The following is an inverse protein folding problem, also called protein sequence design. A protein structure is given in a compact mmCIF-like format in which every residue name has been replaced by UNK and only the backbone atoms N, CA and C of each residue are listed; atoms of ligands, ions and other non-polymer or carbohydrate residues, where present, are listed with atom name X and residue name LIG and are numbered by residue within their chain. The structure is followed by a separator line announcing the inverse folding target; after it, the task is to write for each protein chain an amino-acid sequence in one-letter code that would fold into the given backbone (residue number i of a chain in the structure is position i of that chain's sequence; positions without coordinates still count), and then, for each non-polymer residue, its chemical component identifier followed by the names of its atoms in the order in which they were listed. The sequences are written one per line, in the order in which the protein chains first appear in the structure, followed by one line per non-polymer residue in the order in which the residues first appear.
data_IF_834807481413
#
_entry.id   IF_834807481413
#
_cell.length_a   1.000
_cell.length_b   1.000
_cell.length_c   1.000
_cell.angle_alpha   90.00
_cell.angle_beta   90.00
_cell.angle_gamma   90.00
#
_symmetry.space_group_name_H-M   'P 1'
#
loop_
_entity.id
_entity.type
_entity.pdbx_description
1 polymer ?
#
# COMPACT_ATOMS: atom_id res chain seq x y z
N UNK A 1 -9.88 -13.32 -15.24
CA UNK A 1 -8.86 -14.54 -15.80
C UNK A 1 -8.71 -15.53 -14.66
N UNK A 2 -9.21 -16.71 -14.44
CA UNK A 2 -9.30 -17.76 -13.56
C UNK A 2 -7.66 -18.67 -13.55
N UNK A 3 -7.34 -18.53 -14.50
CA UNK A 3 -5.81 -19.41 -14.89
C UNK A 3 -5.18 -20.10 -13.19
N UNK A 4 -5.17 -18.69 -12.65
CA UNK A 4 -4.28 -19.39 -10.94
C UNK A 4 -4.92 -20.42 -10.11
N UNK A 5 -6.18 -20.50 -10.16
CA UNK A 5 -6.92 -21.71 -9.21
C UNK A 5 -7.36 -22.95 -10.20
N UNK A 6 -7.02 -23.18 -11.78
CA UNK A 6 -6.93 -24.46 -12.58
C UNK A 6 -5.94 -24.94 -12.22
N UNK A 7 -5.94 -25.93 -12.17
CA UNK A 7 -5.06 -27.70 -12.08
C UNK A 7 -4.61 -27.68 -13.57
N UNK A 8 -3.68 -26.72 -13.86
CA UNK A 8 -2.76 -26.84 -15.00
C UNK A 8 -2.17 -27.60 -15.50
N UNK A 9 -2.16 -28.47 -16.72
CA UNK A 9 -1.07 -29.69 -17.33
C UNK A 9 0.32 -28.91 -17.76
N UNK A 10 1.07 -29.50 -17.38
CA UNK A 10 2.53 -29.47 -18.14
C UNK A 10 2.29 -28.62 -19.82
N UNK A 11 1.61 -29.28 -20.67
CA UNK A 11 1.17 -29.13 -21.57
C UNK A 11 0.57 -27.70 -22.01
N UNK A 12 -0.48 -26.68 -20.68
CA UNK A 12 -0.90 -25.80 -20.99
C UNK A 12 -0.25 -25.26 -20.16
N UNK A 13 0.58 -25.26 -18.93
CA UNK A 13 1.73 -24.41 -18.66
C UNK A 13 2.11 -23.58 -19.56
N UNK A 14 3.01 -24.55 -20.65
CA UNK A 14 3.67 -24.79 -21.86
C UNK A 14 3.24 -23.29 -22.78
N UNK A 15 1.77 -23.65 -23.20
CA UNK A 15 1.16 -22.76 -23.97
C UNK A 15 1.24 -21.55 -23.61
N UNK A 16 0.65 -21.49 -22.40
CA UNK A 16 0.74 -20.02 -21.33
C UNK A 16 2.25 -19.26 -21.56
N UNK A 17 3.37 -19.86 -21.21
CA UNK A 17 4.42 -19.14 -21.38
C UNK A 17 4.93 -19.07 -22.67
N UNK A 18 4.50 -19.67 -23.75
CA UNK A 18 4.71 -18.84 -25.03
C UNK A 18 3.71 -17.87 -25.47
N UNK A 19 2.66 -17.83 -24.89
CA UNK A 19 1.75 -16.89 -24.98
C UNK A 19 2.39 -15.31 -24.61
N UNK A 20 2.60 -15.25 -23.44
CA UNK A 20 3.18 -14.53 -22.70
C UNK A 20 4.58 -14.54 -23.20
N UNK A 21 5.91 -15.32 -23.72
CA UNK A 21 6.55 -14.86 -24.28
C UNK A 21 6.31 -14.11 -25.34
N UNK A 22 4.88 -14.32 -26.09
CA UNK A 22 5.43 -13.49 -27.42
C UNK A 22 4.76 -12.00 -26.89
N UNK A 23 3.56 -12.02 -26.26
CA UNK A 23 3.27 -10.93 -25.84
C UNK A 23 4.46 -9.53 -25.47
N UNK A 24 5.12 -10.33 -24.34
CA UNK A 24 6.07 -9.50 -23.63
C UNK A 24 6.95 -9.37 -24.83
N UNK A 25 7.26 -10.04 -26.03
CA UNK A 25 8.28 -9.57 -27.16
C UNK A 25 7.33 -8.39 -28.17
N UNK A 26 6.36 -8.62 -28.44
CA UNK A 26 5.45 -7.20 -29.00
C UNK A 26 5.47 -6.15 -28.42
N UNK A 27 5.06 -6.35 -27.16
CA UNK A 27 5.35 -4.98 -26.12
C UNK A 27 6.03 -4.47 -26.25
N UNK A 28 7.34 -5.02 -26.37
CA UNK A 28 9.07 -4.09 -26.12
C UNK A 28 9.06 -4.12 -27.85
N UNK A 29 8.65 -4.37 -28.78
CA UNK A 29 8.99 -3.84 -30.02
C UNK A 29 9.94 -5.01 -30.89
N UNK A 30 9.81 -6.28 -29.71
CA UNK A 30 11.34 -7.06 -30.22
C UNK A 30 10.90 -8.37 -31.40
N UNK A 31 11.30 -8.57 -31.85
CA UNK A 31 11.20 -9.27 -33.15
C UNK A 31 11.03 -11.10 -32.67
N UNK A 32 10.28 -11.90 -33.28
CA UNK A 32 9.59 -13.04 -32.82
C UNK A 32 10.98 -13.98 -32.49
N UNK A 33 11.67 -13.96 -33.47
CA UNK A 33 12.95 -14.56 -33.08
C UNK A 33 14.23 -14.30 -32.17
N UNK A 34 13.68 -13.40 -31.51
CA UNK A 34 14.65 -12.93 -30.20
C UNK A 34 14.87 -13.87 -29.21
N UNK A 35 16.06 -14.61 -28.20
CA UNK A 35 15.78 -15.61 -27.63
C UNK A 35 15.54 -15.48 -26.60
N UNK A 36 14.64 -16.67 -26.19
CA UNK A 36 13.92 -16.63 -24.91
C UNK A 36 14.96 -16.38 -23.77
N UNK A 37 15.95 -17.24 -23.82
CA UNK A 37 17.00 -17.49 -22.35
C UNK A 37 17.53 -15.37 -22.14
N UNK A 38 17.75 -14.81 -23.22
CA UNK A 38 17.80 -13.37 -23.22
C UNK A 38 16.88 -12.53 -22.61
N UNK A 39 15.41 -12.85 -23.21
CA UNK A 39 14.42 -12.41 -22.69
C UNK A 39 13.92 -12.38 -21.38
N UNK A 40 14.38 -13.67 -20.67
CA UNK A 40 13.80 -14.07 -19.55
C UNK A 40 15.03 -13.40 -18.44
N UNK A 41 16.28 -13.44 -19.18
CA UNK A 41 17.66 -12.69 -18.13
C UNK A 41 17.00 -11.11 -18.16
N UNK A 42 16.72 -10.04 -18.39
CA UNK A 42 16.18 -9.31 -18.72
C UNK A 42 15.17 -9.07 -17.61
N UNK A 43 14.47 -9.73 -16.84
CA UNK A 43 13.60 -9.86 -16.04
C UNK A 43 12.88 -8.67 -16.10
N UNK A 44 12.59 -7.72 -17.06
CA UNK A 44 11.13 -6.83 -17.12
C UNK A 44 10.04 -7.41 -17.21
N UNK A 45 9.92 -8.84 -16.76
CA UNK A 45 8.15 -9.29 -17.07
C UNK A 45 8.42 -10.48 -16.30
N UNK A 46 7.24 -10.50 -15.44
CA UNK A 46 7.07 -11.73 -14.22
C UNK A 46 6.86 -13.59 -15.30
N UNK A 47 6.92 -13.92 -14.93
CA UNK A 47 7.12 -15.50 -15.46
C UNK A 47 5.52 -16.00 -15.06
N UNK A 48 5.20 -16.94 -15.39
CA UNK A 48 3.61 -18.01 -15.09
C UNK A 48 3.95 -18.40 -13.43
N UNK A 49 4.81 -18.75 -13.68
CA UNK A 49 5.18 -19.21 -11.79
C UNK A 49 5.40 -18.13 -11.10
N UNK A 50 6.02 -17.08 -11.44
CA UNK A 50 6.34 -15.85 -10.29
C UNK A 50 4.45 -14.94 -10.41
N UNK A 51 3.85 -14.88 -11.48
CA UNK A 51 2.14 -14.23 -11.67
C UNK A 51 1.29 -15.57 -10.91
N UNK A 52 1.78 -16.30 -10.47
CA UNK A 52 0.63 -17.49 -9.82
C UNK A 52 0.93 -17.75 -8.61
N UNK A 53 2.61 -17.61 -7.87
CA UNK A 53 3.05 -16.68 -6.68
C UNK A 53 2.34 -15.80 -6.24
N UNK A 54 2.64 -14.59 -6.76
CA UNK A 54 2.12 -13.49 -6.40
C UNK A 54 0.17 -13.48 -5.96
N UNK A 55 -0.04 -14.12 -6.95
CA UNK A 55 -1.35 -14.21 -6.80
C UNK A 55 -2.25 -15.06 -5.63
N UNK A 56 -1.32 -16.14 -5.36
CA UNK A 56 -1.38 -16.99 -4.09
C UNK A 56 -0.86 -16.28 -3.18
N UNK A 57 0.17 -15.63 -2.99
CA UNK A 57 0.24 -15.12 -1.80
C UNK A 57 -0.65 -13.89 -1.61
N UNK A 58 -0.72 -13.03 -2.59
CA UNK A 58 -2.02 -11.99 -1.95
C UNK A 58 -2.92 -12.71 -1.47
N UNK A 59 -3.66 -13.48 -2.49
CA UNK A 59 -4.80 -14.58 -1.95
C UNK A 59 -4.76 -14.73 -0.47
N UNK A 60 -3.37 -15.68 0.17
CA UNK A 60 -3.16 -16.38 1.28
C UNK A 60 -3.35 -14.87 2.68
N UNK A 61 -2.85 -14.16 1.88
CA UNK A 61 -2.67 -12.62 3.07
C UNK A 61 -4.34 -12.02 3.14
N UNK A 62 -5.15 -11.90 1.85
CA UNK A 62 -6.14 -11.25 2.08
C UNK A 62 -7.06 -12.46 2.86
N UNK A 63 -6.73 -13.76 2.95
CA UNK A 63 -7.37 -14.77 3.92
C UNK A 63 -6.71 -14.73 5.30
N UNK A 64 -5.83 -14.05 5.18
CA UNK A 64 -5.44 -14.17 6.74
C UNK A 64 -5.77 -12.60 7.69
N UNK A 65 -6.77 -11.86 6.65
CA UNK A 65 -6.94 -10.36 7.10
C UNK A 65 -8.82 -10.81 8.26
N UNK A 66 -9.26 -11.79 7.99
CA UNK A 66 -10.16 -11.85 8.43
C UNK A 66 -10.09 -13.23 9.61
N UNK A 67 -10.79 -13.31 10.85
CA UNK A 67 -10.68 -14.52 12.29
C UNK A 67 -11.90 -15.98 10.86
N UNK A 68 -13.22 -15.73 10.66
CA UNK A 68 -13.84 -16.67 9.66
C UNK A 68 -12.83 -17.34 8.41
N UNK A 69 -11.95 -16.41 7.54
CA UNK A 69 -11.18 -17.42 7.10
C UNK A 69 -9.79 -17.54 7.07
N UNK A 70 -8.82 -17.23 8.44
CA UNK A 70 -7.99 -17.62 8.99
C UNK A 70 -8.66 -18.80 9.84
N UNK A 71 -9.29 -19.50 10.13
CA UNK A 71 -9.94 -20.71 10.76
C UNK A 71 -10.16 -21.43 9.78
N UNK A 72 -10.62 -20.57 8.51
CA UNK A 72 -10.75 -21.97 7.40
C UNK A 72 -9.36 -22.02 6.82
N UNK A 73 -8.70 -21.60 6.66
CA UNK A 73 -6.99 -21.79 6.26
C UNK A 73 -6.34 -22.59 7.16
N UNK A 74 -6.69 -22.62 8.76
CA UNK A 74 -6.12 -23.75 9.55
C UNK A 74 -7.07 -24.69 9.33
N UNK A 75 -7.98 -24.61 9.03
CA UNK A 75 -8.71 -26.59 8.67
C UNK A 75 -8.00 -26.97 7.63
N UNK A 76 -7.58 -25.73 6.40
CA UNK A 76 -6.82 -26.89 5.34
C UNK A 76 -5.81 -27.16 5.42
N UNK A 77 -4.98 -26.79 7.39
CA UNK A 77 -3.47 -27.29 7.25
C UNK A 77 -2.51 -26.12 6.60
N UNK A 78 -3.32 -25.39 6.43
CA UNK A 78 -1.96 -24.19 5.89
C UNK A 78 -1.12 -23.27 7.27
N UNK A 79 -0.36 -23.63 7.60
CA UNK A 79 0.67 -22.75 8.98
C UNK A 79 -0.25 -21.19 8.78
N UNK A 80 -0.88 -20.84 10.17
CA UNK A 80 -1.92 -19.62 10.30
C UNK A 80 -0.57 -19.39 11.50
N UNK A 81 0.19 -18.48 11.20
CA UNK A 81 1.46 -18.22 12.63
C UNK A 81 0.28 -17.38 13.74
N UNK A 82 -0.11 -17.86 14.74
CA UNK A 82 -0.54 -16.31 15.59
C UNK A 82 -0.14 -15.35 15.08
N UNK A 83 -0.83 -14.54 14.88
CA UNK A 83 -0.66 -12.92 14.79
C UNK A 83 -0.15 -12.56 15.56
N UNK A 84 1.37 -12.93 15.79
CA UNK A 84 1.75 -11.61 17.29
C UNK A 84 1.75 -10.14 17.25
N UNK A 85 1.28 -10.18 16.18
CA UNK A 85 0.34 -8.33 15.88
C UNK A 85 -0.70 -8.66 15.90
N UNK A 86 -1.64 -9.28 17.03
CA UNK A 86 -2.78 -8.38 17.44
C UNK A 86 -2.55 -6.88 16.94
N UNK A 87 -2.76 -6.21 15.77
CA UNK A 87 -2.73 -4.93 15.99
C UNK A 87 -3.38 -4.57 16.60
N UNK A 88 -3.04 -4.13 17.98
CA UNK A 88 -3.42 -3.54 19.07
C UNK A 88 -4.09 -2.41 18.93
N UNK A 89 -4.55 -2.11 17.72
CA UNK A 89 -5.75 -1.03 17.56
C UNK A 89 -6.04 -0.70 18.49
N UNK A 90 -5.58 0.06 19.76
CA UNK A 90 -6.34 0.63 20.78
C UNK A 90 -7.41 1.60 19.86
N UNK A 91 -8.74 0.95 20.31
CA UNK A 91 -10.23 1.22 19.90
C UNK A 91 -9.98 3.16 20.18
N UNK A 92 -9.92 3.65 19.52
CA UNK A 92 -10.20 5.31 19.73
C UNK A 92 -11.48 5.74 21.04
N UNK A 93 -10.90 6.18 22.01
CA UNK A 93 -12.52 6.78 22.61
C UNK A 93 -13.53 7.17 22.02
N UNK A 94 -14.93 6.47 22.12
CA UNK A 94 -16.08 7.05 21.24
C UNK A 94 -16.09 8.85 20.96
N UNK A 95 -15.44 9.44 21.47
CA UNK A 95 -15.43 11.20 21.78
C UNK A 95 -14.28 11.79 21.15
N UNK A 96 -13.12 11.26 21.25
CA UNK A 96 -11.92 11.40 19.95
C UNK A 96 -12.75 10.84 18.79
N UNK A 97 -12.89 9.96 18.49
CA UNK A 97 -13.45 9.10 17.20
C UNK A 97 -14.43 10.19 16.40
N UNK A 98 -15.25 11.01 17.25
CA UNK A 98 -16.59 11.69 16.65
C UNK A 98 -16.23 12.71 16.51
N UNK A 99 -14.81 13.47 16.48
CA UNK A 99 -13.94 14.64 16.75
C UNK A 99 -13.38 14.60 15.25
N UNK A 100 -12.53 13.57 14.90
CA UNK A 100 -12.30 12.97 13.95
C UNK A 100 -12.96 13.35 12.59
N UNK A 101 -12.84 14.20 11.28
CA UNK A 101 -13.45 13.83 10.53
C UNK A 101 -12.42 13.33 9.28
N UNK A 102 -12.39 12.32 8.75
CA UNK A 102 -11.49 11.42 7.83
C UNK A 102 -12.21 11.77 6.35
N UNK A 103 -11.46 12.14 5.86
CA UNK A 103 -12.22 12.28 4.43
C UNK A 103 -11.69 10.93 3.65
N UNK A 104 -12.68 10.59 2.77
CA UNK A 104 -11.81 8.93 2.47
C UNK A 104 -10.87 8.79 1.26
N UNK A 105 -10.44 7.96 1.59
CA UNK A 105 -9.20 7.96 0.47
C UNK A 105 -9.49 7.63 -0.78
N UNK A 106 -9.39 8.63 -2.04
CA UNK A 106 -9.39 8.05 -3.12
C UNK A 106 -9.18 6.74 -3.04
N UNK A 107 -10.44 6.04 -4.59
CA UNK A 107 -9.90 4.82 -4.99
C UNK A 107 -9.31 4.92 -6.47
N UNK A 108 -9.27 3.94 -6.72
CA UNK A 108 -8.44 3.61 -8.15
C UNK A 108 -7.41 5.02 -9.05
N UNK A 109 -6.71 5.32 -7.91
CA UNK A 109 -5.76 6.64 -8.23
C UNK A 109 -4.17 6.19 -8.39
N UNK A 110 -3.62 6.17 -9.36
CA UNK A 110 -2.57 5.65 -9.93
C UNK A 110 -1.44 6.73 -10.12
N UNK A 111 -0.46 7.10 -9.40
CA UNK A 111 0.60 7.90 -9.68
C UNK A 111 0.71 8.39 -11.01
N UNK A 112 0.78 7.16 -12.13
CA UNK A 112 1.15 7.40 -13.62
C UNK A 112 -0.25 7.41 -14.17
N UNK A 113 -1.05 7.18 -14.21
CA UNK A 113 -2.05 7.00 -15.09
C UNK A 113 -3.18 8.21 -14.43
N UNK A 114 -3.38 8.77 -13.66
CA UNK A 114 -4.60 9.41 -13.14
C UNK A 114 -4.05 11.00 -12.69
N UNK A 115 -3.06 11.09 -13.67
CA UNK A 115 -2.33 12.62 -13.01
C UNK A 115 -3.42 13.76 -12.77
N UNK A 116 -4.93 13.95 -13.63
CA UNK A 116 -5.89 14.45 -13.86
C UNK A 116 -6.67 14.84 -12.97
N UNK A 117 -7.22 13.25 -12.21
CA UNK A 117 -7.72 13.29 -10.97
C UNK A 117 -7.23 13.88 -9.77
N UNK A 118 -5.70 13.51 -9.77
CA UNK A 118 -4.42 14.10 -8.49
C UNK A 118 -4.67 15.44 -8.00
N UNK A 119 -4.72 15.77 -9.64
CA UNK A 119 -4.81 18.00 -9.63
C UNK A 119 -6.18 18.17 -9.14
N UNK A 120 -7.15 17.55 -9.98
CA UNK A 120 -8.69 17.86 -9.16
C UNK A 120 -8.98 17.47 -7.81
N UNK A 121 -8.11 16.89 -7.00
CA UNK A 121 -8.30 16.41 -5.78
C UNK A 121 -7.58 17.49 -4.98
N UNK A 122 -6.05 17.92 -5.11
CA UNK A 122 -5.63 18.82 -4.57
C UNK A 122 -6.46 20.03 -5.06
N UNK A 123 -6.69 20.53 -6.00
CA UNK A 123 -7.71 21.94 -6.12
C UNK A 123 -8.84 21.67 -4.91
N UNK A 124 -9.53 20.73 -4.74
CA UNK A 124 -10.95 19.94 -3.95
C UNK A 124 -9.97 20.79 -2.32
N UNK A 125 -9.03 19.60 -2.21
CA UNK A 125 -8.70 20.57 -0.81
C UNK A 125 -8.05 21.59 -0.66
N UNK A 126 -7.45 22.16 -1.24
CA UNK A 126 -6.97 23.53 -1.22
C UNK A 126 -8.34 24.62 -1.22
N UNK A 127 -9.52 24.31 -1.57
CA UNK A 127 -10.63 25.23 -1.51
C UNK A 127 -11.61 24.36 -0.51
N UNK A 128 -11.26 23.52 0.15
CA UNK A 128 -11.82 22.99 1.35
C UNK A 128 -11.31 23.81 2.64
N UNK A 129 -9.81 23.97 2.67
CA UNK A 129 -9.18 24.58 3.31
C UNK A 129 -8.95 25.99 3.18
N UNK A 130 -9.31 26.32 1.77
CA UNK A 130 -9.31 28.07 2.66
C UNK A 130 -9.72 28.69 3.14
N UNK A 131 -10.71 28.34 3.82
CA UNK A 131 -11.16 29.63 5.28
C UNK A 131 -10.26 29.66 6.19
N UNK A 132 -9.21 28.47 6.14
CA UNK A 132 -7.93 28.10 7.79
C UNK A 132 -7.03 28.32 7.34
N UNK A 133 -6.35 29.60 8.20
CA UNK A 133 -4.95 30.24 7.32
C UNK A 133 -4.29 29.16 7.67
N UNK A 134 -3.45 29.34 6.32
CA UNK A 134 -2.17 28.71 5.99
C UNK A 134 -1.26 27.68 7.61
N UNK A 135 -1.08 28.46 8.33
CA UNK A 135 -0.28 28.43 9.57
C UNK A 135 -0.86 27.41 10.72
N UNK A 136 -2.57 27.56 10.40
CA UNK A 136 -2.92 26.65 10.87
C UNK A 136 -3.40 25.08 10.52
N UNK A 137 -3.37 25.09 9.17
CA UNK A 137 -3.40 23.89 8.40
C UNK A 137 -1.95 23.30 8.31
N UNK A 138 -2.04 22.08 9.04
CA UNK A 138 -0.88 21.16 9.48
C UNK A 138 -0.63 19.60 8.46
N UNK A 139 0.71 19.35 8.08
CA UNK A 139 0.73 18.40 6.86
C UNK A 139 1.53 17.45 7.70
N UNK A 140 1.40 16.29 7.93
CA UNK A 140 2.41 15.47 8.36
C UNK A 140 3.04 14.28 7.44
N UNK A 141 3.99 13.80 7.29
CA UNK A 141 4.50 12.44 6.86
C UNK A 141 5.25 12.03 7.99
N UNK A 142 5.35 10.60 7.52
CA UNK A 142 6.20 9.45 8.58
C UNK A 142 7.18 8.86 7.43
N UNK A 143 8.64 8.55 7.53
CA UNK A 143 9.52 7.85 7.01
C UNK A 143 10.46 7.13 8.13
N UNK A 144 10.77 5.58 7.16
CA UNK A 144 11.49 4.45 8.04
C UNK A 144 12.97 4.93 8.36
N UNK A 145 13.15 4.96 9.36
CA UNK A 145 14.87 5.64 9.29
C UNK A 145 15.30 4.27 10.15
N UNK A 146 17.00 4.08 10.37
CA UNK A 146 17.61 2.82 10.82
C UNK A 146 16.59 1.70 11.65
N UNK A 147 16.09 2.80 12.72
CA UNK A 147 15.77 2.15 14.12
C UNK A 147 14.10 2.54 13.98
N UNK A 148 13.68 2.49 13.51
CA UNK A 148 11.87 2.92 13.62
C UNK A 148 11.42 3.73 12.27
N UNK A 149 11.20 4.45 12.71
CA UNK A 149 10.06 5.44 11.93
C UNK A 149 10.41 7.04 12.58
N UNK A 150 10.26 7.98 11.58
CA UNK A 150 10.83 9.39 11.94
C UNK A 150 9.07 10.18 11.31
N UNK A 151 8.71 11.13 12.20
CA UNK A 151 7.62 11.69 11.85
C UNK A 151 8.08 13.24 11.39
N UNK A 152 7.35 13.89 11.02
CA UNK A 152 7.86 15.30 11.24
C UNK A 152 6.51 16.39 10.48
N UNK A 153 6.13 17.29 11.27
CA UNK A 153 4.95 18.46 11.09
C UNK A 153 5.30 19.33 10.70
N UNK A 154 4.57 20.09 9.42
CA UNK A 154 5.02 21.41 8.45
C UNK A 154 3.64 21.95 8.95
N UNK A 155 3.59 23.14 8.73
CA UNK A 155 2.29 24.02 8.28
C UNK A 155 2.35 24.44 6.73
N UNK A 156 1.03 25.25 6.81
CA UNK A 156 0.93 25.30 4.80
C UNK A 156 1.71 26.19 4.59
N UNK A 157 2.77 26.93 5.07
CA UNK A 157 3.69 27.58 4.74
C UNK A 157 5.19 27.24 4.55
N UNK A 158 5.37 25.61 4.49
CA UNK A 158 6.48 24.66 5.03
C UNK A 158 7.53 24.68 5.96
N UNK A 159 6.42 25.59 7.02
CA UNK A 159 7.65 26.01 8.02
C UNK A 159 7.36 24.50 9.17
N UNK A 160 8.71 24.08 9.50
CA UNK A 160 9.25 23.05 10.67
C UNK A 160 8.14 23.32 12.04
N UNK A 161 7.45 22.92 11.92
CA UNK A 161 7.11 22.99 13.92
C UNK A 161 7.39 21.70 14.48
N UNK A 162 7.56 20.53 14.30
CA UNK A 162 8.18 19.58 15.06
C UNK A 162 8.14 18.75 14.74
N UNK A 163 9.02 17.09 15.19
CA UNK A 163 9.57 16.14 14.63
C UNK A 163 9.42 15.09 15.43
N UNK A 164 9.59 14.09 15.71
CA UNK A 164 9.85 13.02 16.23
C UNK A 164 10.38 11.57 15.69
N UNK A 165 10.76 10.90 16.42
CA UNK A 165 11.13 9.37 16.55
C UNK A 165 10.64 8.36 16.98
N UNK A 166 10.12 7.39 16.68
CA UNK A 166 9.64 6.05 17.09
C UNK A 166 10.13 4.33 16.91
N UNK A 167 10.57 3.92 18.18
CA UNK A 167 11.23 2.36 17.48
C UNK A 167 9.68 1.83 17.75
N UNK A 168 9.28 1.26 16.02
CA UNK A 168 8.35 0.39 15.69
C UNK A 168 8.80 -0.12 14.49
N UNK A 169 8.62 -1.46 14.18
CA UNK A 169 8.47 -2.58 13.45
C UNK A 169 7.46 -2.05 12.15
N UNK A 170 6.45 -1.17 12.44
CA UNK A 170 5.34 -1.13 11.65
C UNK A 170 5.02 0.32 11.16
N UNK A 171 4.83 0.49 9.76
CA UNK A 171 4.98 1.93 9.09
C UNK A 171 3.41 2.43 9.95
N UNK A 172 2.56 1.76 10.51
CA UNK A 172 1.22 2.68 10.96
C UNK A 172 1.45 3.25 12.14
N UNK A 173 2.55 2.97 12.94
CA UNK A 173 2.85 3.42 14.33
C UNK A 173 3.80 4.78 13.86
N UNK A 174 4.29 4.84 12.63
CA UNK A 174 4.82 5.99 12.17
C UNK A 174 4.32 6.81 11.51
N UNK A 175 3.20 6.28 11.07
CA UNK A 175 1.74 7.48 10.84
C UNK A 175 1.09 7.62 11.37
N UNK A 176 0.82 7.14 12.60
CA UNK A 176 -0.30 7.90 13.86
C UNK A 176 0.50 8.66 14.86
N UNK A 177 2.10 8.40 15.12
CA UNK A 177 2.93 9.36 15.35
C UNK A 177 3.09 10.32 14.59
N UNK A 178 3.32 10.49 13.27
CA UNK A 178 2.72 12.09 12.79
C UNK A 178 1.44 12.78 12.80
N UNK A 179 0.33 11.55 12.98
CA UNK A 179 -0.82 12.59 13.36
C UNK A 179 -1.18 13.20 14.65
N UNK A 180 -0.68 12.73 15.49
CA UNK A 180 -0.40 12.28 17.22
C UNK A 180 -0.07 13.95 17.34
N UNK A 181 1.38 14.30 16.57
CA UNK A 181 2.09 15.16 16.90
C UNK A 181 1.54 16.63 16.48
N UNK A 182 1.02 16.50 15.46
CA UNK A 182 0.28 17.45 14.44
C UNK A 182 -0.81 17.59 15.45
N UNK A 183 -2.22 17.19 15.89
CA UNK A 183 -2.93 17.13 16.69
C UNK A 183 -2.35 17.73 17.94
N UNK A 184 -1.06 17.53 18.60
CA UNK A 184 -0.67 18.20 19.93
C UNK A 184 -0.25 19.41 19.24
N UNK A 185 0.92 19.81 18.21
CA UNK A 185 0.69 21.07 17.86
C UNK A 185 -0.68 22.25 17.32
N UNK A 186 -1.32 21.38 16.47
CA UNK A 186 -2.74 22.00 16.58
C UNK A 186 -3.92 22.82 18.31
N UNK A 187 -3.17 21.39 18.94
CA UNK A 187 -4.21 21.94 20.77
C UNK A 187 -3.46 22.57 21.66
N UNK A 188 -2.16 23.35 21.45
CA UNK A 188 -0.80 23.62 22.11
C UNK A 188 -0.76 22.54 23.48
N UNK A 189 -1.08 21.85 23.19
CA UNK A 189 -0.99 20.47 24.80
C UNK A 189 1.00 20.69 24.64
N UNK A 190 1.40 21.24 25.87
CA UNK A 190 2.49 20.43 25.86
C UNK A 190 2.97 19.52 26.59
#
# INVERSE_FOLDING_TARGET
MWVPFHRLTQSEQMRIHVMLRKATKLAHGLPHYTATTRLLAVGTHNTLSELLEAQWTSQRQRLLLTPTRRHLLSRLGYPVLPNDAEDTTIALPPWVRRTLKVHPLPRNMSPEHDAGRRRARVRYLVRMLSDIPETNTLYTDATRCCNGYSAVVLDGGETLLTAASLRSATPTDGEVLGVALAVQQALQIP
#
